data_IF_068638720525
#
_entry.id   IF_068638720525
#
_cell.length_a   1.000
_cell.length_b   1.000
_cell.length_c   1.000
_cell.angle_alpha   90.00
_cell.angle_beta   90.00
_cell.angle_gamma   90.00
#
_symmetry.space_group_name_H-M   'P 1'
#
loop_
_entity.id
_entity.type
_entity.pdbx_description
1 polymer ?
#
# COMPACT_ATOMS: atom_id res chain seq x y z
N UNK A 1 -8.44 32.07 -29.88
CA UNK A 1 -10.18 31.88 -29.58
C UNK A 1 -10.13 30.82 -28.81
N UNK A 2 -11.26 31.05 -27.24
CA UNK A 2 -11.55 30.25 -26.54
C UNK A 2 -12.77 29.98 -27.00
N UNK A 3 -13.28 29.03 -26.59
CA UNK A 3 -15.12 28.76 -27.34
C UNK A 3 -15.42 27.96 -25.34
N UNK A 4 -16.80 28.74 -24.99
CA UNK A 4 -17.23 27.99 -23.96
C UNK A 4 -18.96 28.03 -24.13
N UNK A 5 -19.18 26.45 -23.76
CA UNK A 5 -20.67 26.24 -24.09
C UNK A 5 -21.45 25.71 -23.02
N UNK A 6 -22.48 26.52 -22.72
CA UNK A 6 -23.40 26.26 -21.10
C UNK A 6 -24.53 25.40 -21.58
N UNK A 7 -24.87 24.76 -20.78
CA UNK A 7 -26.05 24.26 -21.26
C UNK A 7 -27.33 24.99 -20.31
N UNK A 8 -28.13 25.11 -21.24
CA UNK A 8 -29.61 25.85 -20.89
C UNK A 8 -30.24 26.06 -19.23
N UNK A 9 -30.08 26.98 -18.74
CA UNK A 9 -30.89 26.90 -17.41
C UNK A 9 -32.29 27.58 -17.32
N UNK A 10 -33.33 26.46 -16.83
CA UNK A 10 -34.46 26.67 -16.91
C UNK A 10 -35.01 27.90 -15.61
N UNK A 11 -34.49 27.81 -14.88
CA UNK A 11 -34.30 29.24 -13.84
C UNK A 11 -34.10 30.68 -14.35
N UNK A 12 -33.55 30.79 -15.56
CA UNK A 12 -33.21 32.54 -15.82
C UNK A 12 -33.65 32.40 -17.43
N UNK A 13 -34.16 33.66 -17.46
CA UNK A 13 -34.62 33.89 -18.98
C UNK A 13 -33.95 33.66 -20.03
N UNK A 14 -34.12 33.33 -21.45
CA UNK A 14 -33.16 33.02 -22.86
C UNK A 14 -32.56 34.03 -22.37
N UNK A 15 -32.76 35.39 -22.52
CA UNK A 15 -32.04 36.61 -22.86
C UNK A 15 -31.04 37.17 -21.61
N UNK A 16 -30.99 36.34 -20.71
CA UNK A 16 -29.99 36.70 -19.81
C UNK A 16 -29.34 35.43 -19.12
N UNK A 17 -29.24 33.99 -20.23
CA UNK A 17 -28.47 32.78 -19.82
C UNK A 17 -27.55 32.96 -21.43
N UNK A 18 -26.65 33.06 -20.63
CA UNK A 18 -25.57 32.63 -21.72
C UNK A 18 -25.08 31.14 -22.38
N UNK A 19 -25.51 31.33 -23.71
CA UNK A 19 -25.55 29.82 -24.08
C UNK A 19 -23.90 29.56 -24.99
N UNK A 20 -23.55 30.31 -25.48
CA UNK A 20 -21.56 30.48 -25.76
C UNK A 20 -20.91 31.94 -25.43
N UNK A 21 -19.76 31.05 -24.83
CA UNK A 21 -18.79 32.59 -24.74
C UNK A 21 -17.81 32.14 -25.81
N UNK A 22 -17.68 33.41 -26.13
CA UNK A 22 -15.99 33.12 -27.29
C UNK A 22 -15.37 34.60 -27.02
N UNK A 23 -14.06 34.12 -26.53
CA UNK A 23 -12.88 34.85 -26.32
C UNK A 23 -12.10 34.71 -27.43
N UNK A 24 -11.82 36.10 -28.04
CA UNK A 24 -11.24 36.08 -29.46
C UNK A 24 -9.77 37.05 -29.03
N UNK A 25 -8.90 36.31 -28.33
CA UNK A 25 -7.40 36.88 -27.49
C UNK A 25 -7.28 38.02 -28.78
N UNK A 26 -7.33 37.39 -29.77
CA UNK A 26 -6.35 38.27 -30.74
C UNK A 26 -6.81 39.52 -31.32
N UNK A 27 -8.29 40.04 -31.25
CA UNK A 27 -8.82 40.59 -31.45
C UNK A 27 -9.58 41.57 -30.72
N UNK A 28 -8.93 41.33 -29.46
CA UNK A 28 -8.97 41.58 -27.86
C UNK A 28 -10.82 42.07 -27.76
N UNK A 29 -11.65 41.07 -28.50
CA UNK A 29 -13.27 40.99 -28.37
C UNK A 29 -13.58 39.67 -28.08
N UNK A 30 -14.70 40.09 -26.47
CA UNK A 30 -15.37 38.96 -26.29
C UNK A 30 -16.74 39.24 -26.86
N UNK A 31 -17.39 37.96 -27.26
CA UNK A 31 -18.67 37.41 -27.78
C UNK A 31 -19.37 36.56 -27.03
N UNK A 32 -20.73 37.16 -26.81
CA UNK A 32 -21.66 36.55 -25.89
C UNK A 32 -22.83 36.20 -26.93
N UNK A 33 -23.73 34.85 -27.11
CA UNK A 33 -24.66 34.45 -27.50
C UNK A 33 -25.69 33.69 -26.28
N UNK A 34 -26.77 34.32 -25.88
CA UNK A 34 -27.70 34.03 -25.18
C UNK A 34 -28.28 32.54 -25.97
N UNK A 35 -29.60 32.10 -25.16
CA UNK A 35 -29.66 30.77 -25.29
C UNK A 35 -31.11 31.06 -25.78
N UNK A 36 -31.47 30.56 -27.19
CA UNK A 36 -32.91 30.91 -27.56
C UNK A 36 -34.27 30.80 -27.08
N UNK A 37 -34.85 31.81 -27.28
CA UNK A 37 -36.53 31.55 -26.53
C UNK A 37 -37.05 30.75 -27.13
N UNK A 38 -37.79 30.20 -26.92
CA UNK A 38 -38.68 29.11 -27.31
C UNK A 38 -39.74 29.69 -28.31
N UNK A 39 -40.09 31.00 -28.51
CA UNK A 39 -40.87 31.30 -29.37
C UNK A 39 -39.96 32.51 -30.48
N UNK A 40 -39.03 32.54 -30.58
CA UNK A 40 -37.81 32.61 -31.38
C UNK A 40 -37.35 31.63 -32.32
N UNK A 41 -36.88 32.64 -33.60
CA UNK A 41 -35.91 31.76 -34.77
C UNK A 41 -34.36 32.17 -34.68
N UNK A 42 -33.89 33.57 -33.47
CA UNK A 42 -32.70 33.85 -33.32
C UNK A 42 -32.82 33.97 -31.99
N UNK A 43 -31.40 34.23 -31.80
CA UNK A 43 -30.51 34.07 -30.06
C UNK A 43 -30.30 36.02 -30.17
N UNK A 44 -30.46 36.45 -28.84
CA UNK A 44 -29.80 37.55 -28.77
C UNK A 44 -27.79 37.47 -28.58
N UNK A 45 -27.70 38.17 -28.97
CA UNK A 45 -25.66 38.57 -29.11
C UNK A 45 -25.58 39.58 -28.23
N UNK A 46 -24.29 39.48 -27.58
CA UNK A 46 -23.50 40.98 -27.42
C UNK A 46 -21.83 41.05 -27.58
N UNK A 47 -21.61 41.68 -28.12
CA UNK A 47 -20.19 41.97 -28.01
C UNK A 47 -19.42 42.58 -27.27
N UNK A 48 -18.38 42.72 -26.47
CA UNK A 48 -17.47 43.40 -26.13
C UNK A 48 -15.99 43.75 -26.72
N UNK A 49 -15.85 44.96 -26.97
CA UNK A 49 -14.38 45.28 -26.96
C UNK A 49 -13.52 45.69 -25.75
N UNK A 50 -12.78 44.69 -25.43
CA UNK A 50 -11.54 44.31 -24.42
C UNK A 50 -10.82 46.12 -23.88
N UNK A 51 -10.97 46.63 -23.56
CA UNK A 51 -10.19 48.18 -22.93
C UNK A 51 -8.87 47.90 -22.86
N UNK A 52 -7.89 48.45 -23.72
CA UNK A 52 -6.21 48.42 -23.61
C UNK A 52 -6.21 48.71 -21.98
N UNK A 53 -4.92 47.89 -21.73
CA UNK A 53 -4.38 48.09 -20.20
C UNK A 53 -5.25 46.98 -18.97
N UNK A 54 -6.17 46.70 -19.21
CA UNK A 54 -6.71 45.51 -18.20
C UNK A 54 -6.48 44.64 -17.21
N UNK A 55 -5.04 44.13 -18.37
CA UNK A 55 -4.11 43.50 -17.59
C UNK A 55 -2.67 43.45 -16.33
N UNK A 56 -2.89 45.14 -16.30
CA UNK A 56 -1.73 45.52 -15.93
C UNK A 56 -1.99 45.81 -13.92
N UNK A 57 -1.72 45.29 -13.34
CA UNK A 57 -1.81 45.64 -12.14
C UNK A 57 -2.20 46.87 -11.27
N UNK A 58 -3.33 46.94 -11.26
CA UNK A 58 -3.78 48.75 -11.38
C UNK A 58 -4.33 49.36 -11.61
N UNK A 59 -4.97 48.79 -13.09
CA UNK A 59 -5.23 49.17 -14.19
C UNK A 59 -7.17 49.31 -13.92
N UNK A 60 -7.87 50.64 -13.82
CA UNK A 60 -8.73 50.83 -14.03
C UNK A 60 -9.75 50.55 -15.36
N UNK A 61 -10.19 49.95 -15.10
CA UNK A 61 -11.42 48.99 -16.05
C UNK A 61 -12.64 50.36 -16.46
N UNK A 62 -12.16 51.02 -17.92
CA UNK A 62 -12.89 52.06 -17.99
C UNK A 62 -14.04 51.77 -19.52
N UNK A 63 -15.13 51.83 -19.03
CA UNK A 63 -16.07 51.35 -19.96
C UNK A 63 -16.73 52.42 -20.96
N UNK A 64 -16.62 52.87 -21.80
CA UNK A 64 -17.20 53.33 -22.47
C UNK A 64 -17.94 52.45 -23.54
N UNK A 65 -19.32 53.63 -23.90
CA UNK A 65 -20.34 53.17 -24.21
C UNK A 65 -20.36 52.01 -26.23
N UNK A 66 -19.31 53.23 -26.72
CA UNK A 66 -18.88 52.06 -28.29
C UNK A 66 -17.94 51.10 -28.16
N UNK A 67 -17.78 50.84 -26.72
CA UNK A 67 -17.05 49.68 -26.84
C UNK A 67 -18.27 48.25 -26.25
N UNK A 68 -19.53 48.47 -26.37
CA UNK A 68 -20.22 47.59 -26.52
C UNK A 68 -21.50 47.23 -27.53
N UNK A 69 -21.53 46.20 -28.30
CA UNK A 69 -22.24 46.71 -29.65
C UNK A 69 -23.76 45.15 -29.12
N UNK A 70 -24.76 45.46 -29.25
CA UNK A 70 -25.67 44.10 -28.49
C UNK A 70 -26.98 43.72 -29.49
N UNK A 71 -27.64 42.63 -30.27
CA UNK A 71 -28.41 42.61 -30.24
C UNK A 71 -29.33 42.01 -30.01
N UNK A 72 -30.32 42.28 -29.52
CA UNK A 72 -31.71 42.31 -28.91
C UNK A 72 -32.81 41.62 -29.84
N UNK A 73 -33.21 40.51 -30.08
CA UNK A 73 -34.40 40.56 -30.70
C UNK A 73 -35.75 40.80 -30.28
N UNK A 74 -36.25 41.24 -29.02
CA UNK A 74 -37.13 42.47 -28.87
C UNK A 74 -36.49 43.72 -28.91
N UNK A 75 -36.96 44.59 -29.99
CA UNK A 75 -37.21 46.05 -30.01
C UNK A 75 -37.76 46.67 -28.88
N UNK A 76 -38.69 45.90 -28.17
CA UNK A 76 -39.67 46.45 -27.05
C UNK A 76 -38.87 46.37 -25.35
N UNK A 77 -38.16 45.38 -25.50
CA UNK A 77 -36.90 45.26 -24.05
C UNK A 77 -36.45 46.72 -23.95
N UNK A 78 -36.35 46.58 -23.08
CA UNK A 78 -35.26 47.89 -22.27
C UNK A 78 -33.88 47.39 -22.09
N UNK A 79 -33.17 47.97 -22.77
CA UNK A 79 -31.80 48.04 -22.65
C UNK A 79 -31.15 47.60 -21.14
N UNK A 80 -30.14 46.48 -20.37
CA UNK A 80 -29.93 46.54 -19.39
C UNK A 80 -29.07 48.44 -19.01
N UNK A 81 -29.77 48.45 -17.68
CA UNK A 81 -28.23 49.86 -17.05
C UNK A 81 -26.94 48.94 -17.57
N UNK A 82 -26.73 50.58 -17.59
CA UNK A 82 -24.77 50.52 -18.03
C UNK A 82 -24.19 50.07 -16.55
N UNK A 83 -24.38 49.71 -15.37
CA UNK A 83 -23.73 49.58 -14.43
C UNK A 83 -23.68 47.84 -14.62
N UNK A 84 -25.07 47.81 -15.20
CA UNK A 84 -25.14 45.73 -15.27
C UNK A 84 -23.87 45.27 -16.46
N UNK A 85 -24.21 46.04 -17.23
CA UNK A 85 -23.12 45.99 -18.08
C UNK A 85 -21.60 46.07 -17.96
N UNK A 86 -21.43 47.13 -16.95
CA UNK A 86 -20.26 46.97 -16.77
C UNK A 86 -19.91 46.03 -15.98
N UNK A 87 -20.38 45.94 -15.09
CA UNK A 87 -20.41 44.26 -14.19
C UNK A 87 -20.07 42.84 -14.68
N UNK A 88 -21.31 43.09 -15.65
CA UNK A 88 -20.84 41.59 -17.14
C UNK A 88 -19.11 41.92 -17.76
N UNK A 89 -18.91 42.87 -18.05
CA UNK A 89 -17.76 43.31 -18.74
C UNK A 89 -16.52 42.83 -17.48
N UNK A 90 -16.53 43.16 -16.17
CA UNK A 90 -15.41 42.98 -15.29
C UNK A 90 -15.77 41.59 -15.02
N UNK A 91 -16.67 40.72 -15.45
CA UNK A 91 -16.74 39.48 -14.81
C UNK A 91 -16.64 38.17 -16.27
N UNK A 92 -16.82 39.06 -17.12
CA UNK A 92 -16.10 38.46 -18.70
C UNK A 92 -14.63 38.16 -18.51
N UNK A 93 -13.85 39.35 -18.43
CA UNK A 93 -12.27 39.83 -18.22
C UNK A 93 -11.33 38.83 -16.92
N UNK A 94 -11.99 38.89 -16.12
CA UNK A 94 -11.68 37.70 -15.20
C UNK A 94 -12.00 36.51 -15.24
N UNK A 95 -13.14 36.12 -16.09
CA UNK A 95 -13.28 34.65 -16.60
C UNK A 95 -12.50 34.57 -17.94
N UNK A 96 -11.93 35.07 -18.89
CA UNK A 96 -11.20 34.88 -19.80
C UNK A 96 -9.70 34.69 -19.36
N UNK A 97 -9.07 35.36 -18.30
CA UNK A 97 -8.21 34.98 -17.67
C UNK A 97 -8.05 33.71 -16.68
N UNK A 98 -8.90 33.29 -16.26
CA UNK A 98 -9.08 32.24 -15.70
C UNK A 98 -9.08 31.18 -16.70
N UNK A 99 -9.63 31.45 -18.08
CA UNK A 99 -10.05 30.64 -19.18
C UNK A 99 -8.18 30.26 -19.54
N UNK A 100 -7.88 31.43 -19.42
CA UNK A 100 -6.34 31.36 -20.14
C UNK A 100 -5.46 30.32 -19.66
N UNK A 101 -5.61 31.15 -18.31
CA UNK A 101 -4.82 29.89 -16.98
C UNK A 101 -5.03 28.21 -17.41
N UNK A 102 -6.17 28.31 -17.45
CA UNK A 102 -6.81 26.51 -17.35
C UNK A 102 -6.04 26.07 -18.70
N UNK A 103 -6.27 26.88 -20.10
CA UNK A 103 -5.65 26.59 -21.15
C UNK A 103 -4.31 26.05 -20.97
N UNK A 104 -3.11 27.05 -20.21
CA UNK A 104 -2.01 26.68 -19.93
C UNK A 104 -1.46 25.51 -18.88
N UNK A 105 -2.30 25.55 -18.05
CA UNK A 105 -2.60 24.22 -17.24
C UNK A 105 -2.30 22.77 -18.06
N UNK A 106 -3.48 23.07 -18.88
CA UNK A 106 -4.07 21.69 -19.84
C UNK A 106 -2.35 20.95 -21.17
N UNK A 107 -1.92 22.87 -21.49
CA UNK A 107 -0.69 22.58 -22.01
C UNK A 107 0.54 22.01 -21.73
N UNK A 108 0.32 22.16 -20.50
CA UNK A 108 1.82 21.57 -19.70
C UNK A 108 1.45 20.18 -19.10
N UNK A 109 0.08 19.93 -18.79
CA UNK A 109 0.11 18.59 -18.41
C UNK A 109 0.05 17.42 -19.96
N UNK A 110 -0.57 17.81 -20.87
CA UNK A 110 0.01 17.32 -22.14
C UNK A 110 1.30 17.14 -22.44
N UNK A 111 1.89 18.17 -22.28
CA UNK A 111 3.57 18.37 -22.70
C UNK A 111 4.09 17.29 -21.66
N UNK A 112 3.87 17.10 -20.28
CA UNK A 112 4.45 15.77 -19.32
C UNK A 112 3.93 14.69 -19.86
N UNK A 113 2.25 14.32 -20.88
CA UNK A 113 2.15 13.25 -20.98
C UNK A 113 3.42 12.68 -22.30
N UNK A 114 3.25 13.45 -23.27
CA UNK A 114 4.25 13.48 -24.57
C UNK A 114 5.65 13.00 -23.63
N UNK A 115 6.12 13.87 -22.84
CA UNK A 115 7.71 13.43 -22.28
C UNK A 115 7.77 12.07 -21.56
N UNK A 116 6.49 11.31 -21.00
CA UNK A 116 6.14 10.04 -20.37
C UNK A 116 6.05 9.22 -21.73
N UNK A 117 5.89 9.18 -22.47
CA UNK A 117 5.74 8.41 -23.39
C UNK A 117 6.83 8.02 -23.79
N UNK A 118 7.91 9.37 -24.74
CA UNK A 118 8.98 9.03 -24.99
C UNK A 118 9.90 8.45 -24.04
N UNK A 119 10.02 8.60 -22.85
CA UNK A 119 11.18 7.77 -21.88
C UNK A 119 10.44 6.38 -21.91
N UNK A 120 8.71 6.08 -21.83
CA UNK A 120 8.08 5.07 -22.25
C UNK A 120 9.02 3.96 -23.56
N UNK A 121 8.88 4.67 -24.67
CA UNK A 121 9.72 4.41 -26.09
C UNK A 121 10.99 4.28 -25.86
N UNK A 122 11.53 4.77 -25.40
CA UNK A 122 13.15 5.17 -25.04
C UNK A 122 13.70 3.32 -24.75
N UNK A 123 12.98 2.98 -23.78
CA UNK A 123 12.73 1.75 -22.90
C UNK A 123 11.28 0.98 -22.11
N UNK A 124 11.25 0.31 -23.13
CA UNK A 124 9.63 -0.05 -22.86
C UNK A 124 9.84 -1.31 -21.94
N UNK A 125 9.47 -1.54 -20.88
CA UNK A 125 8.85 -2.11 -19.53
C UNK A 125 8.01 -2.84 -19.56
N UNK A 126 8.25 -4.05 -19.88
CA UNK A 126 7.50 -5.63 -20.07
C UNK A 126 6.47 -5.66 -18.59
N UNK A 127 5.61 -5.65 -18.28
CA UNK A 127 4.62 -6.07 -16.78
C UNK A 127 4.41 -7.43 -17.04
N UNK A 128 5.66 -7.84 -16.10
CA UNK A 128 5.79 -9.31 -16.40
C UNK A 128 4.46 -9.76 -15.00
N UNK A 129 3.38 -10.68 -14.82
CA UNK A 129 3.13 -11.06 -13.92
C UNK A 129 3.62 -11.62 -13.17
N UNK A 130 3.54 -11.58 -11.73
CA UNK A 130 4.12 -11.64 -10.21
C UNK A 130 4.08 -13.71 -10.28
N UNK A 131 2.91 -13.99 -11.03
CA UNK A 131 2.51 -15.51 -11.20
C UNK A 131 3.64 -16.22 -12.84
N UNK A 132 4.12 -15.33 -13.80
CA UNK A 132 4.90 -16.08 -14.16
C UNK A 132 6.52 -16.20 -13.95
N UNK A 133 6.75 -17.19 -13.78
CA UNK A 133 7.57 -17.97 -12.95
C UNK A 133 8.77 -17.95 -13.88
N UNK A 134 8.69 -18.05 -15.17
CA UNK A 134 9.78 -17.86 -16.58
C UNK A 134 10.32 -16.93 -16.90
N UNK A 135 9.60 -15.60 -16.63
CA UNK A 135 9.95 -14.15 -17.24
C UNK A 135 10.49 -13.48 -15.57
N UNK A 136 9.84 -14.13 -14.82
CA UNK A 136 10.08 -12.90 -13.42
C UNK A 136 11.50 -13.19 -13.13
N UNK A 137 12.81 -12.91 -13.35
CA UNK A 137 14.25 -13.08 -12.63
C UNK A 137 14.14 -13.08 -11.22
N UNK A 138 13.60 -12.40 -10.33
CA UNK A 138 13.67 -12.01 -9.16
C UNK A 138 12.78 -13.36 -8.52
N UNK A 139 12.06 -13.80 -8.96
CA UNK A 139 11.23 -15.11 -8.60
C UNK A 139 12.00 -16.31 -9.05
N UNK A 140 12.77 -16.10 -9.74
CA UNK A 140 13.83 -17.09 -11.01
C UNK A 140 14.70 -17.71 -9.00
N UNK A 141 15.66 -16.32 -8.99
CA UNK A 141 16.76 -16.14 -8.07
C UNK A 141 16.36 -16.60 -6.77
N UNK A 142 14.95 -16.22 -6.15
CA UNK A 142 14.11 -16.83 -4.80
C UNK A 142 14.15 -18.16 -5.23
N UNK A 143 13.39 -18.59 -5.91
CA UNK A 143 12.90 -20.09 -5.60
C UNK A 143 14.75 -21.23 -5.82
N UNK A 144 16.00 -19.77 -6.56
CA UNK A 144 17.09 -21.30 -6.42
C UNK A 144 17.42 -21.13 -4.85
N UNK A 145 17.52 -19.66 -4.51
CA UNK A 145 17.97 -19.32 -3.15
C UNK A 145 17.14 -20.06 -1.97
N UNK A 146 16.28 -20.32 -2.26
CA UNK A 146 15.50 -21.65 -0.97
C UNK A 146 15.98 -22.83 -2.22
N UNK A 147 15.58 -23.34 -2.92
CA UNK A 147 16.79 -24.77 -3.26
C UNK A 147 18.00 -25.06 -2.40
N UNK A 148 18.43 -23.64 -2.64
CA UNK A 148 20.27 -24.26 -2.15
C UNK A 148 20.05 -24.19 -0.36
N UNK A 149 19.36 -23.32 0.34
CA UNK A 149 19.19 -23.69 1.35
C UNK A 149 18.71 -25.09 2.49
N UNK A 150 17.26 -25.45 1.55
CA UNK A 150 16.78 -26.87 1.69
C UNK A 150 17.97 -28.02 1.32
N UNK A 151 19.04 -27.60 0.71
CA UNK A 151 20.06 -28.61 0.28
C UNK A 151 21.05 -28.37 1.19
N UNK A 152 21.57 -26.98 1.77
CA UNK A 152 22.20 -26.93 2.56
C UNK A 152 22.13 -27.14 4.20
N UNK A 153 20.71 -27.04 4.73
CA UNK A 153 19.74 -27.66 5.98
C UNK A 153 19.70 -29.25 5.73
N UNK A 154 19.54 -30.00 4.49
CA UNK A 154 19.53 -31.21 4.29
C UNK A 154 21.03 -32.49 4.64
N UNK A 155 21.93 -31.35 4.15
CA UNK A 155 23.12 -31.76 4.20
C UNK A 155 23.66 -31.52 5.61
N UNK A 156 23.38 -30.33 6.69
CA UNK A 156 23.70 -30.50 7.35
C UNK A 156 22.52 -31.31 8.64
N UNK A 157 21.57 -31.82 8.57
CA UNK A 157 21.15 -32.87 8.74
C UNK A 157 21.76 -34.11 8.68
N UNK A 158 22.07 -34.72 7.78
CA UNK A 158 22.66 -35.93 7.28
C UNK A 158 23.78 -35.71 8.20
N UNK A 159 24.72 -34.93 8.14
CA UNK A 159 26.21 -34.61 8.53
C UNK A 159 25.85 -35.07 10.28
N UNK A 160 24.81 -34.79 10.58
CA UNK A 160 24.59 -34.76 12.39
C UNK A 160 23.62 -35.65 12.51
N UNK A 161 22.98 -36.47 11.73
CA UNK A 161 22.92 -37.95 11.98
C UNK A 161 23.92 -39.05 12.20
N UNK A 162 25.05 -38.81 11.26
CA UNK A 162 26.58 -39.18 11.47
C UNK A 162 26.50 -39.43 13.34
N UNK A 163 26.32 -40.81 13.15
CA UNK A 163 26.86 -41.54 15.09
C UNK A 163 26.52 -40.44 15.93
N UNK A 164 25.13 -41.24 16.32
CA UNK A 164 24.20 -41.03 17.66
C UNK A 164 25.31 -42.10 18.63
N UNK A 165 25.96 -42.74 18.70
CA UNK A 165 26.76 -43.40 19.60
C UNK A 165 28.21 -42.72 19.74
N UNK A 166 28.73 -42.26 18.99
CA UNK A 166 29.67 -41.24 19.17
C UNK A 166 30.75 -40.91 19.67
N UNK A 167 29.85 -39.74 20.88
CA UNK A 167 29.78 -38.95 21.92
C UNK A 167 30.42 -39.86 22.98
N UNK A 168 29.39 -41.20 23.52
CA UNK A 168 29.62 -42.12 24.65
C UNK A 168 30.15 -43.12 24.61
N UNK A 169 30.81 -43.47 22.93
CA UNK A 169 31.96 -44.46 22.51
C UNK A 169 33.25 -43.62 22.72
N UNK A 170 33.46 -42.24 22.66
CA UNK A 170 34.74 -41.50 22.88
C UNK A 170 35.17 -41.35 24.32
N UNK A 171 33.84 -41.58 25.42
CA UNK A 171 34.14 -41.33 26.63
C UNK A 171 34.74 -43.00 27.32
N UNK A 172 34.41 -43.96 26.46
CA UNK A 172 34.24 -45.55 27.43
C UNK A 172 36.07 -45.39 26.70
N UNK A 173 36.49 -44.87 25.43
CA UNK A 173 37.94 -44.66 24.89
C UNK A 173 37.93 -46.30 23.58
N UNK A 174 36.82 -46.01 22.98
CA UNK A 174 37.14 -46.98 21.75
C UNK A 174 37.47 -48.68 21.75
N UNK A 175 36.50 -49.02 22.62
CA UNK A 175 36.93 -50.71 22.97
C UNK A 175 36.69 -51.46 21.74
N UNK A 176 37.85 -52.25 21.39
CA UNK A 176 37.21 -53.36 20.12
C UNK A 176 36.31 -54.22 20.63
N UNK A 177 35.65 -54.26 21.66
CA UNK A 177 34.93 -55.11 22.06
C UNK A 177 33.97 -54.55 23.73
N UNK A 178 32.74 -54.06 23.89
CA UNK A 178 31.94 -53.39 24.35
C UNK A 178 31.31 -54.85 25.15
N UNK A 179 31.78 -55.03 26.79
CA UNK A 179 31.26 -55.81 27.83
C UNK A 179 29.73 -55.76 27.61
N UNK A 180 29.16 -56.82 27.95
CA UNK A 180 27.61 -57.06 28.01
C UNK A 180 27.18 -55.61 29.40
N UNK A 181 27.93 -55.72 30.25
CA UNK A 181 27.75 -54.60 31.29
C UNK A 181 27.95 -53.16 31.35
N UNK A 182 28.97 -52.70 29.92
CA UNK A 182 29.36 -51.60 29.38
C UNK A 182 28.12 -50.80 28.56
N UNK A 183 27.52 -52.07 27.36
CA UNK A 183 26.56 -52.18 26.82
C UNK A 183 25.38 -51.50 26.81
N UNK A 184 24.72 -52.27 28.47
CA UNK A 184 23.39 -51.14 28.84
C UNK A 184 23.68 -50.21 29.55
N UNK A 185 25.00 -49.77 30.18
CA UNK A 185 24.88 -48.81 30.78
C UNK A 185 25.77 -47.51 29.62
N UNK A 186 25.96 -47.92 28.37
CA UNK A 186 26.18 -47.05 27.43
C UNK A 186 24.50 -46.68 26.91
N UNK A 187 23.41 -47.78 26.70
CA UNK A 187 22.07 -47.37 26.33
C UNK A 187 21.45 -47.11 27.49
N UNK A 188 21.59 -46.79 28.82
CA UNK A 188 21.06 -46.40 29.54
C UNK A 188 21.56 -44.86 30.05
N UNK A 189 22.45 -44.70 29.60
CA UNK A 189 23.44 -43.00 29.52
C UNK A 189 22.88 -42.43 28.33
N UNK A 190 22.32 -43.22 26.82
CA UNK A 190 22.37 -42.10 25.92
C UNK A 190 20.31 -42.11 25.73
N UNK A 191 19.75 -43.12 26.17
CA UNK A 191 18.28 -42.74 26.54
C UNK A 191 18.01 -41.49 28.01
N UNK A 192 18.81 -41.74 28.93
CA UNK A 192 19.15 -40.63 29.73
C UNK A 192 19.23 -39.58 29.31
N UNK A 193 20.33 -38.81 28.76
CA UNK A 193 20.60 -37.82 27.83
C UNK A 193 19.55 -37.78 26.80
N UNK A 194 19.10 -38.42 26.16
CA UNK A 194 17.66 -37.50 25.45
C UNK A 194 16.93 -37.37 26.31
N UNK A 195 16.32 -37.89 27.58
CA UNK A 195 15.20 -37.33 27.98
C UNK A 195 15.41 -36.17 28.77
N UNK A 196 16.84 -36.18 29.06
CA UNK A 196 17.03 -34.33 29.98
C UNK A 196 16.76 -33.54 28.24
N UNK A 197 17.22 -33.75 27.40
CA UNK A 197 17.59 -32.53 26.70
C UNK A 197 15.78 -32.52 26.27
N UNK A 198 14.84 -33.61 26.24
CA UNK A 198 13.78 -33.47 26.48
C UNK A 198 12.99 -32.71 26.86
N UNK A 199 13.16 -32.82 28.04
CA UNK A 199 12.73 -32.18 29.76
C UNK A 199 13.53 -30.95 29.34
N UNK A 200 14.18 -30.27 29.04
CA UNK A 200 15.07 -28.92 29.19
C UNK A 200 14.05 -28.27 27.43
N UNK A 201 14.37 -29.00 27.00
CA UNK A 201 13.61 -28.11 25.88
C UNK A 201 11.98 -28.11 25.93
N UNK A 202 11.21 -28.84 26.78
CA UNK A 202 10.16 -28.19 27.54
C UNK A 202 9.87 -27.30 28.32
N UNK A 203 10.92 -27.25 29.26
CA UNK A 203 11.37 -26.35 30.31
C UNK A 203 11.29 -24.57 29.51
N UNK A 204 12.58 -24.59 28.59
CA UNK A 204 12.52 -23.73 27.68
C UNK A 204 11.27 -22.96 27.23
N UNK A 205 10.42 -24.42 26.23
CA UNK A 205 9.46 -23.73 25.61
C UNK A 205 8.34 -22.88 26.85
N UNK A 206 8.06 -23.50 27.95
CA UNK A 206 7.33 -23.61 29.46
C UNK A 206 7.61 -21.78 29.38
N UNK A 207 9.31 -21.73 29.60
CA UNK A 207 9.36 -20.34 30.33
C UNK A 207 8.76 -19.14 29.32
N UNK A 208 9.01 -19.63 27.87
CA UNK A 208 8.92 -18.13 27.20
C UNK A 208 7.48 -17.91 27.08
N UNK A 209 6.66 -19.30 26.97
CA UNK A 209 5.11 -19.00 27.03
C UNK A 209 4.95 -18.64 28.71
N UNK A 210 5.10 -18.36 29.75
CA UNK A 210 5.14 -17.59 30.78
C UNK A 210 5.83 -16.15 30.83
N UNK A 211 7.08 -15.94 30.40
CA UNK A 211 6.82 -14.71 30.18
C UNK A 211 6.14 -13.75 28.88
N UNK A 212 5.97 -14.86 28.15
CA UNK A 212 4.76 -13.37 27.25
C UNK A 212 3.74 -13.11 28.04
N UNK A 213 3.36 -14.22 28.26
CA UNK A 213 2.02 -14.74 29.28
C UNK A 213 1.86 -13.28 30.21
N UNK A 214 2.95 -12.97 31.13
CA UNK A 214 3.52 -12.24 32.08
C UNK A 214 3.44 -10.84 31.47
N UNK A 215 4.47 -10.53 30.30
CA UNK A 215 4.11 -9.36 29.67
C UNK A 215 3.34 -8.73 29.16
N UNK A 216 2.20 -9.62 28.10
CA UNK A 216 1.24 -9.30 28.40
C UNK A 216 0.24 -9.01 29.61
N UNK A 217 -0.27 -10.01 30.83
CA UNK A 217 -0.71 -9.18 31.92
C UNK A 217 -0.44 -8.03 32.28
N UNK A 218 1.08 -7.93 32.10
CA UNK A 218 1.64 -6.56 32.99
C UNK A 218 1.03 -4.90 32.09
N UNK A 219 0.88 -5.74 30.60
CA UNK A 219 0.24 -4.59 29.75
C UNK A 219 -1.38 -4.28 29.82
N UNK A 220 -2.00 -5.54 30.18
CA UNK A 220 -3.22 -5.29 30.19
C UNK A 220 -3.55 -4.26 31.96
N UNK A 221 -2.85 -4.81 32.69
CA UNK A 221 -2.94 -4.00 33.92
C UNK A 221 -2.17 -2.41 33.75
N UNK A 222 -1.38 -2.31 33.05
CA UNK A 222 -1.28 -0.77 32.44
C UNK A 222 -2.23 0.06 31.63
N UNK A 223 -2.46 -0.64 30.75
CA UNK A 223 -4.11 0.29 30.09
C UNK A 223 -5.11 -0.14 30.92
N UNK A 224 -5.64 -0.89 32.01
CA UNK A 224 -6.40 -0.79 33.03
C UNK A 224 -6.07 0.72 34.02
N UNK A 225 -4.93 1.23 34.00
CA UNK A 225 -4.69 2.19 35.10
C UNK A 225 -4.49 3.64 34.27
N UNK A 226 -4.26 3.68 32.89
CA UNK A 226 -4.06 4.77 32.30
C UNK A 226 -4.78 5.07 30.96
N UNK A 227 -5.47 4.31 31.51
CA UNK A 227 -7.13 4.50 30.38
C UNK A 227 -7.55 6.10 29.78
N UNK A 228 -7.50 6.76 31.41
CA UNK A 228 -7.94 8.01 31.39
C UNK A 228 -7.53 9.32 30.32
N UNK A 229 -5.60 8.67 30.42
CA UNK A 229 -4.87 9.76 29.96
C UNK A 229 -4.43 9.39 28.19
N UNK A 230 -4.83 8.28 27.43
CA UNK A 230 -4.58 8.24 26.74
C UNK A 230 -5.05 8.36 25.02
N UNK A 231 -4.15 8.78 24.33
CA UNK A 231 -4.61 9.36 23.08
C UNK A 231 -5.03 8.24 21.82
N UNK A 232 -5.66 8.32 20.88
CA UNK A 232 -6.30 7.28 19.57
C UNK A 232 -4.79 6.46 19.05
N UNK A 233 -3.88 7.21 19.18
CA UNK A 233 -2.76 6.59 18.55
C UNK A 233 -2.41 5.57 20.11
N UNK A 234 -2.34 5.74 21.08
CA UNK A 234 -1.53 5.34 22.11
C UNK A 234 -2.68 3.80 22.07
N UNK A 235 -3.79 4.47 21.81
CA UNK A 235 -4.98 2.70 21.87
C UNK A 235 -4.23 1.81 20.76
N UNK A 236 -4.33 1.93 19.36
CA UNK A 236 -4.12 1.19 18.32
C UNK A 236 -2.65 0.76 19.10
N UNK A 237 -1.85 1.19 19.25
CA UNK A 237 -0.14 0.63 19.40
C UNK A 237 -0.58 -0.49 20.79
N UNK A 238 -1.51 -0.22 21.88
CA UNK A 238 -2.01 -1.38 22.41
C UNK A 238 -2.67 -2.49 22.19
N UNK A 239 -3.59 -1.85 21.32
CA UNK A 239 -4.41 -3.52 20.29
C UNK A 239 -3.38 -3.90 19.66
N UNK A 240 -2.52 -3.10 18.88
CA UNK A 240 -1.27 -4.05 18.37
C UNK A 240 -1.03 -5.42 18.92
N UNK A 241 0.12 -4.36 20.32
CA UNK A 241 1.06 -5.51 21.24
C UNK A 241 0.39 -6.27 21.32
N UNK A 242 -1.41 -6.11 21.85
CA UNK A 242 -1.76 -7.54 22.24
C UNK A 242 -2.36 -8.33 21.04
N UNK A 243 -2.53 -8.41 20.32
CA UNK A 243 -2.63 -8.85 18.90
C UNK A 243 -1.56 -9.81 18.76
N UNK A 244 -0.20 -9.30 18.81
CA UNK A 244 0.84 -9.74 18.51
C UNK A 244 1.12 -10.99 19.60
N UNK A 245 1.38 -10.14 20.78
CA UNK A 245 1.26 -11.02 21.95
C UNK A 245 0.37 -11.88 22.25
N UNK A 246 -0.60 -12.62 21.78
CA UNK A 246 -1.85 -13.05 21.62
C UNK A 246 -1.17 -14.28 20.74
N UNK A 247 -0.97 -13.67 19.43
CA UNK A 247 -0.30 -14.72 18.39
C UNK A 247 1.05 -15.65 18.92
N UNK A 248 2.08 -14.90 19.71
CA UNK A 248 3.24 -15.49 20.36
C UNK A 248 2.97 -16.71 21.59
N UNK A 249 1.85 -16.21 22.10
CA UNK A 249 1.46 -17.45 22.72
C UNK A 249 0.73 -18.55 22.86
N UNK A 250 -0.34 -18.44 21.37
CA UNK A 250 -0.97 -19.42 20.70
C UNK A 250 0.51 -20.29 19.95
N UNK A 251 1.38 -19.56 19.46
CA UNK A 251 1.97 -20.24 18.70
C UNK A 251 3.27 -21.79 20.13
N UNK A 252 3.72 -20.97 21.34
CA UNK A 252 4.32 -21.52 21.93
C UNK A 252 3.43 -22.39 22.86
N UNK A 253 2.03 -22.13 23.06
CA UNK A 253 0.85 -22.93 23.48
C UNK A 253 1.51 -24.17 22.23
N UNK A 254 0.95 -24.05 20.81
CA UNK A 254 0.95 -25.33 19.93
C UNK A 254 2.50 -25.86 19.93
N UNK A 255 3.36 -24.88 20.27
CA UNK A 255 4.58 -25.66 19.96
C UNK A 255 4.93 -26.46 21.26
N UNK A 256 4.40 -26.64 22.28
CA UNK A 256 4.45 -27.38 23.80
C UNK A 256 3.80 -28.40 23.55
N UNK A 257 2.37 -28.40 23.34
CA UNK A 257 1.36 -29.51 22.52
C UNK A 257 2.06 -30.24 21.39
N UNK A 258 2.57 -29.96 20.36
CA UNK A 258 3.59 -30.92 19.38
C UNK A 258 4.87 -31.63 20.38
N UNK A 259 5.26 -30.94 21.49
CA UNK A 259 6.16 -31.42 21.77
C UNK A 259 6.26 -32.69 22.74
N UNK A 260 5.32 -32.47 23.81
CA UNK A 260 4.24 -33.72 24.79
C UNK A 260 4.03 -34.46 23.73
N UNK A 261 3.41 -34.26 22.46
CA UNK A 261 2.87 -35.57 21.31
C UNK A 261 4.05 -36.50 20.80
N UNK A 262 5.22 -35.89 20.39
CA UNK A 262 6.34 -36.28 19.83
C UNK A 262 7.66 -36.55 20.64
N UNK A 263 7.58 -36.32 22.03
CA UNK A 263 8.48 -36.78 22.53
C UNK A 263 8.85 -38.10 23.35
N UNK A 264 7.59 -39.24 23.39
CA UNK A 264 7.18 -40.31 23.49
C UNK A 264 7.78 -41.43 22.64
N UNK A 265 7.84 -40.73 21.13
CA UNK A 265 7.64 -41.13 19.96
C UNK A 265 9.28 -41.53 19.57
N UNK A 266 9.56 -40.46 19.86
CA UNK A 266 11.03 -40.04 19.63
C UNK A 266 12.10 -40.81 20.80
N UNK A 267 11.62 -41.00 21.98
CA UNK A 267 12.31 -41.79 22.86
C UNK A 267 12.06 -43.41 22.65
N UNK A 268 11.33 -43.49 21.81
CA UNK A 268 10.84 -44.70 21.36
C UNK A 268 11.47 -45.52 20.39
N UNK A 269 11.85 -44.55 19.07
CA UNK A 269 12.49 -44.86 17.80
C UNK A 269 14.31 -44.68 18.54
N UNK A 270 14.84 -44.04 19.51
CA UNK A 270 15.53 -44.00 19.98
C UNK A 270 16.03 -45.26 20.61
N UNK A 271 15.25 -46.17 21.26
CA UNK A 271 15.21 -47.02 21.77
C UNK A 271 15.32 -47.98 21.24
N UNK A 272 14.35 -48.10 19.85
CA UNK A 272 14.25 -49.12 18.81
C UNK A 272 16.00 -49.40 18.27
N UNK A 273 16.06 -47.91 17.61
CA UNK A 273 17.42 -47.89 16.85
C UNK A 273 18.69 -48.16 17.55
N UNK A 274 19.01 -48.60 19.38
CA UNK A 274 19.38 -48.76 19.80
C UNK A 274 20.08 -50.24 20.41
N UNK A 275 18.58 -50.83 20.10
CA UNK A 275 18.44 -52.32 20.36
C UNK A 275 18.89 -52.97 19.03
N UNK A 276 18.24 -52.29 17.60
CA UNK A 276 18.50 -52.38 16.49
C UNK A 276 19.98 -52.44 15.74
N UNK A 277 20.65 -51.79 16.61
CA UNK A 277 22.39 -51.20 16.21
C UNK A 277 23.12 -52.22 16.06
N UNK A 278 24.06 -52.83 15.24
CA UNK A 278 24.99 -53.61 14.50
C UNK A 278 26.10 -54.23 16.10
N UNK A 279 26.57 -52.49 16.87
CA UNK A 279 27.10 -52.28 17.74
C UNK A 279 26.61 -52.64 19.07
N UNK A 280 25.55 -52.90 19.14
CA UNK A 280 24.90 -53.34 20.41
C UNK A 280 23.74 -54.40 20.29
N UNK A 281 23.29 -54.84 19.06
CA UNK A 281 22.53 -55.86 19.05
C UNK A 281 23.27 -57.38 19.35
N UNK A 282 23.62 -57.71 19.23
CA UNK A 282 24.80 -58.94 19.69
C UNK A 282 24.70 -59.08 21.43
N UNK A 283 24.12 -57.61 21.68
CA UNK A 283 24.10 -57.82 23.70
C UNK A 283 22.95 -57.72 24.21
N UNK A 284 21.79 -57.51 23.05
CA UNK A 284 20.33 -57.10 23.34
C UNK A 284 19.25 -57.86 22.95
#
# INVERSE_FOLDING_TARGET
KIVERFHRNASKLANEDVAERVFLLMDERINLTFHLEDNRVTASTREFARPPHTSEKGGVLTMTPDMTTSFQVDPLVKPPKNLHVYDMLVSLVEAEEKCIQRVRLSEEEVKEILQQRIKEEAAPQLSVSVYDTERNEKAKLHRQELERKMQEEAMKKHETELDYLAPFLAQIGDPPRISRQEAYKLKEECLQDLKQRLIDKANLIQARFEKETQELQRKQSWYQQNQISMTNEDEEEYLNFCSEAMFRIHILEQRLNRHKELAPTKYMQLEQKLRTDPRLAEYF
#
